data_IF_241793821281
#
_entry.id   IF_241793821281
#
_cell.length_a   1.000
_cell.length_b   1.000
_cell.length_c   1.000
_cell.angle_alpha   90.00
_cell.angle_beta   90.00
_cell.angle_gamma   90.00
#
_symmetry.space_group_name_H-M   'P 1'
#
loop_
_entity.id
_entity.type
_entity.pdbx_description
1 polymer ?
#
# COMPACT_ATOMS: atom_id res chain seq x y z
N UNK A 1 -1.49 -15.14 -6.61
CA UNK A 1 -2.61 -15.50 -6.49
C UNK A 1 -3.67 -15.09 -5.29
N UNK A 2 -4.96 -14.50 -5.03
CA UNK A 2 -5.60 -14.15 -3.70
C UNK A 2 -6.91 -15.15 -3.69
N UNK A 3 -7.15 -16.05 -2.87
CA UNK A 3 -8.15 -16.70 -2.68
C UNK A 3 -9.24 -16.17 -1.75
N UNK A 4 -10.33 -15.91 -2.15
CA UNK A 4 -11.31 -15.39 -2.18
C UNK A 4 -12.76 -15.90 -2.22
N UNK A 5 -13.40 -15.65 -1.18
CA UNK A 5 -15.54 -15.94 -1.63
C UNK A 5 -15.65 -16.33 -2.97
N UNK A 6 -15.53 -17.37 -3.00
CA UNK A 6 -16.20 -18.01 -4.45
C UNK A 6 -15.33 -18.70 -5.09
N UNK A 7 -14.00 -18.88 -4.45
CA UNK A 7 -12.48 -19.37 -5.22
C UNK A 7 -12.69 -20.91 -5.40
N UNK A 8 -12.30 -21.76 -5.90
CA UNK A 8 -12.62 -23.20 -6.11
C UNK A 8 -11.08 -23.80 -6.35
N UNK A 9 -10.85 -24.90 -6.01
CA UNK A 9 -9.74 -25.73 -6.37
C UNK A 9 -8.55 -25.97 -5.15
N UNK A 10 -7.81 -26.60 -5.78
CA UNK A 10 -6.70 -27.69 -5.10
C UNK A 10 -5.84 -26.15 -4.02
N UNK A 11 -5.23 -25.12 -4.14
CA UNK A 11 -5.32 -24.36 -3.44
C UNK A 11 -6.18 -24.05 -1.66
N UNK A 12 -7.86 -24.11 -2.29
CA UNK A 12 -8.51 -23.36 -1.17
C UNK A 12 -8.34 -24.61 -0.56
N UNK A 13 -8.87 -26.33 -1.08
CA UNK A 13 -9.04 -27.68 -0.31
C UNK A 13 -7.25 -27.41 0.39
N UNK A 14 -6.44 -26.58 0.19
CA UNK A 14 -4.97 -27.13 1.51
C UNK A 14 -5.08 -26.07 1.95
N UNK A 15 -5.89 -25.04 1.65
CA UNK A 15 -6.35 -23.67 2.85
C UNK A 15 -7.11 -24.07 4.03
N UNK A 16 -7.98 -24.79 3.63
CA UNK A 16 -9.37 -25.33 4.58
C UNK A 16 -8.70 -26.42 5.28
N UNK A 17 -7.39 -26.90 4.67
CA UNK A 17 -7.39 -28.56 5.52
C UNK A 17 -6.00 -27.69 6.62
N UNK A 18 -5.47 -26.38 6.65
CA UNK A 18 -4.34 -25.61 7.50
C UNK A 18 -5.23 -24.98 8.09
N UNK A 19 -6.46 -24.26 7.78
CA UNK A 19 -7.12 -23.62 8.87
C UNK A 19 -7.53 -24.58 10.01
N UNK A 20 -8.52 -25.82 9.14
CA UNK A 20 -8.49 -27.11 10.64
C UNK A 20 -7.51 -27.23 11.35
N UNK A 21 -6.57 -27.12 10.90
CA UNK A 21 -5.57 -27.98 11.62
C UNK A 21 -5.03 -27.03 12.39
N UNK A 22 -4.94 -25.62 12.49
CA UNK A 22 -4.86 -24.63 13.12
C UNK A 22 -6.22 -24.22 13.92
N UNK A 23 -7.15 -24.77 14.35
CA UNK A 23 -8.54 -25.16 15.15
C UNK A 23 -9.35 -24.57 14.60
N UNK A 24 -9.76 -23.48 13.45
CA UNK A 24 -10.41 -22.88 13.06
C UNK A 24 -11.68 -23.75 12.33
N UNK A 25 -12.75 -23.18 12.73
CA UNK A 25 -14.25 -23.46 11.93
C UNK A 25 -14.70 -22.53 12.12
N UNK A 26 -16.34 -23.00 10.96
CA UNK A 26 -17.12 -22.33 10.40
C UNK A 26 -17.78 -20.94 11.87
N UNK A 27 -18.64 -20.43 11.28
CA UNK A 27 -19.15 -19.60 12.34
C UNK A 27 -20.54 -20.73 13.48
N UNK A 28 -20.70 -21.46 13.30
CA UNK A 28 -21.68 -22.60 13.45
C UNK A 28 -20.39 -22.97 14.29
N UNK A 29 -18.97 -23.08 14.73
CA UNK A 29 -18.49 -23.82 15.10
C UNK A 29 -18.24 -25.41 15.03
N UNK A 30 -18.29 -25.46 13.61
CA UNK A 30 -18.34 -26.64 12.60
C UNK A 30 -17.07 -27.02 11.98
N UNK A 31 -16.63 -27.94 12.23
CA UNK A 31 -15.30 -28.05 11.26
C UNK A 31 -15.59 -27.75 10.12
N UNK A 32 -14.32 -27.20 9.03
CA UNK A 32 -14.56 -26.66 7.65
C UNK A 32 -14.55 -28.00 6.84
N UNK A 33 -15.40 -27.97 5.86
CA UNK A 33 -15.51 -29.28 5.05
C UNK A 33 -14.10 -28.85 3.89
N UNK A 34 -13.46 -30.21 4.02
CA UNK A 34 -12.07 -29.50 3.04
C UNK A 34 -12.87 -29.98 1.51
N UNK A 35 -13.32 -29.44 1.22
CA UNK A 35 -14.21 -29.47 -0.25
C UNK A 35 -13.65 -28.57 -1.44
N UNK A 36 -12.89 -28.13 -1.04
CA UNK A 36 -12.19 -26.67 -2.17
C UNK A 36 -13.33 -25.92 -2.74
N UNK A 37 -14.21 -25.39 -1.93
CA UNK A 37 -15.04 -24.06 -2.28
C UNK A 37 -15.01 -23.13 -1.31
N UNK A 38 -14.22 -21.85 -1.59
CA UNK A 38 -14.19 -21.14 -0.31
C UNK A 38 -15.61 -20.45 -0.38
N UNK A 39 -16.53 -20.77 0.36
CA UNK A 39 -17.82 -20.53 1.01
C UNK A 39 -17.55 -19.33 2.25
N UNK A 40 -18.75 -19.26 2.56
CA UNK A 40 -19.00 -18.51 3.85
C UNK A 40 -18.31 -19.19 5.26
N UNK A 41 -18.16 -20.45 5.34
CA UNK A 41 -17.56 -21.04 6.42
C UNK A 41 -16.02 -21.06 6.32
N UNK A 42 -15.96 -21.25 5.24
CA UNK A 42 -14.08 -20.53 4.86
C UNK A 42 -13.53 -19.14 5.17
N UNK A 43 -14.44 -18.31 4.38
CA UNK A 43 -14.26 -16.91 4.83
C UNK A 43 -14.20 -16.58 6.06
N UNK A 44 -15.46 -16.77 7.05
CA UNK A 44 -15.43 -16.81 8.15
C UNK A 44 -14.47 -17.33 9.02
N UNK A 45 -13.70 -18.66 8.93
CA UNK A 45 -12.74 -18.77 9.35
C UNK A 45 -11.51 -18.20 8.77
N UNK A 46 -11.13 -17.28 7.88
CA UNK A 46 -10.21 -17.00 7.45
C UNK A 46 -10.33 -15.29 8.15
N UNK A 47 -11.32 -15.16 8.31
CA UNK A 47 -11.21 -13.21 8.92
C UNK A 47 -10.83 -13.53 10.66
N UNK A 48 -11.52 -15.02 11.18
CA UNK A 48 -11.39 -15.43 12.95
C UNK A 48 -10.15 -15.52 12.90
N UNK A 49 -9.15 -16.21 11.66
CA UNK A 49 -7.30 -16.04 11.18
C UNK A 49 -6.93 -14.84 11.64
N UNK A 50 -7.17 -14.31 10.67
CA UNK A 50 -6.67 -12.91 10.24
C UNK A 50 -6.97 -11.99 11.75
N UNK A 51 -8.38 -11.78 12.44
CA UNK A 51 -8.49 -11.35 13.75
C UNK A 51 -7.24 -11.85 14.57
N UNK A 52 -6.84 -12.93 15.17
CA UNK A 52 -6.16 -13.47 15.76
C UNK A 52 -5.01 -12.99 16.15
N UNK A 53 -4.35 -12.92 15.23
CA UNK A 53 -2.92 -12.59 14.89
C UNK A 53 -2.90 -10.78 14.34
N UNK A 54 -3.66 -10.19 14.64
CA UNK A 54 -3.95 -8.68 14.34
C UNK A 54 -3.94 -8.55 13.07
N UNK A 55 -3.52 -8.83 11.90
CA UNK A 55 -3.95 -8.80 10.61
C UNK A 55 -5.27 -8.41 10.06
N UNK A 56 -4.87 -7.55 9.21
CA UNK A 56 -6.19 -6.43 8.55
C UNK A 56 -7.27 -7.50 8.25
N UNK A 57 -8.34 -7.84 8.54
CA UNK A 57 -8.81 -9.10 8.90
C UNK A 57 -10.41 -8.63 7.51
N UNK A 58 -9.71 -8.66 6.06
CA UNK A 58 -10.52 -8.94 5.14
C UNK A 58 -11.00 -9.99 4.24
N UNK A 59 -10.54 -10.79 5.26
CA UNK A 59 -11.05 -12.68 5.14
C UNK A 59 -11.06 -13.16 3.08
N UNK A 60 -9.80 -12.65 2.76
CA UNK A 60 -8.97 -12.58 1.47
C UNK A 60 -7.98 -13.60 2.41
N UNK A 61 -7.52 -14.54 1.47
CA UNK A 61 -6.04 -15.14 1.73
C UNK A 61 -5.15 -14.41 0.46
N UNK A 62 -4.50 -13.60 0.91
CA UNK A 62 -3.15 -13.38 0.03
C UNK A 62 -1.74 -13.28 0.13
N UNK A 63 -0.84 -13.06 -0.22
CA UNK A 63 0.35 -13.12 0.70
C UNK A 63 0.54 -12.99 1.99
N UNK A 64 -0.17 -12.24 2.49
CA UNK A 64 0.19 -11.94 3.76
C UNK A 64 -0.45 -12.82 5.12
N UNK A 65 -1.64 -13.31 4.73
CA UNK A 65 -1.82 -14.62 5.31
C UNK A 65 -1.76 -15.85 5.00
N UNK A 66 -1.21 -16.08 4.02
CA UNK A 66 -0.48 -17.07 3.58
C UNK A 66 0.79 -17.08 4.08
N UNK A 67 1.84 -16.11 4.78
CA UNK A 67 3.16 -16.03 5.32
C UNK A 67 2.90 -16.27 7.18
N UNK A 68 1.48 -15.81 7.78
CA UNK A 68 1.13 -16.03 8.56
C UNK A 68 0.09 -17.45 8.80
N UNK A 69 -0.43 -18.56 7.98
CA UNK A 69 -0.63 -19.31 7.65
C UNK A 69 0.61 -20.27 7.81
N UNK A 70 1.66 -20.13 7.11
CA UNK A 70 3.09 -20.63 7.22
C UNK A 70 4.04 -20.56 8.52
N UNK A 71 3.35 -19.67 9.40
CA UNK A 71 3.87 -19.56 10.64
C UNK A 71 4.98 -19.06 10.52
N UNK A 72 5.34 -18.24 9.03
CA UNK A 72 6.65 -17.10 9.67
C UNK A 72 6.10 -15.72 9.68
N UNK A 73 7.04 -15.10 10.37
CA UNK A 73 7.15 -13.54 10.87
C UNK A 73 6.15 -12.74 10.39
N UNK A 74 5.13 -12.19 11.53
CA UNK A 74 4.26 -11.28 10.41
C UNK A 74 4.12 -10.02 11.63
N UNK A 75 5.47 -10.08 12.19
CA UNK A 75 5.44 -8.36 12.95
C UNK A 75 5.97 -7.59 12.40
N UNK A 76 6.28 -7.34 11.30
CA UNK A 76 6.08 -6.34 9.92
C UNK A 76 5.39 -6.10 9.46
N UNK A 77 4.01 -6.71 9.53
CA UNK A 77 2.57 -6.55 8.57
C UNK A 77 2.01 -6.10 9.44
N UNK A 78 0.92 -4.94 8.11
CA UNK A 78 -0.07 -4.21 8.41
C UNK A 78 -0.98 -4.58 9.62
N UNK A 79 -1.60 -4.14 10.60
CA UNK A 79 -2.31 -4.21 11.43
C UNK A 79 -3.52 -4.11 11.10
N UNK A 80 -4.88 -4.57 11.79
CA UNK A 80 -6.17 -4.02 11.85
C UNK A 80 -6.08 -3.04 12.84
N UNK A 81 -5.54 -2.65 13.74
CA UNK A 81 -5.82 -1.38 14.63
C UNK A 81 -4.99 -0.70 14.08
N UNK A 82 -4.34 -0.60 12.80
CA UNK A 82 -3.78 0.74 12.21
C UNK A 82 -4.71 1.32 11.40
N UNK A 83 -5.57 0.70 10.88
CA UNK A 83 -6.59 1.39 10.28
C UNK A 83 -7.76 1.85 11.25
N UNK A 84 -8.16 1.49 12.64
CA UNK A 84 -8.97 2.22 13.32
C UNK A 84 -8.28 3.43 13.93
N UNK A 85 -7.10 3.87 13.99
CA UNK A 85 -6.16 4.70 14.93
C UNK A 85 -6.36 5.34 13.49
N UNK A 86 -6.30 5.39 12.33
CA UNK A 86 -6.35 5.95 10.73
C UNK A 86 -7.59 6.60 10.84
N UNK A 87 -8.40 5.86 11.14
CA UNK A 87 -9.91 6.30 11.05
C UNK A 87 -10.23 7.64 12.06
N UNK A 88 -10.00 7.23 13.32
CA UNK A 88 -9.82 7.93 14.45
C UNK A 88 -9.43 9.11 14.43
N UNK A 89 -7.69 9.41 13.66
CA UNK A 89 -6.95 10.53 13.45
C UNK A 89 -7.71 10.97 12.46
N UNK A 90 -7.83 10.87 11.20
CA UNK A 90 -8.70 11.18 10.00
C UNK A 90 -9.69 12.00 9.91
N UNK A 91 -10.41 10.93 11.33
CA UNK A 91 -12.27 11.67 11.32
C UNK A 91 -12.96 11.46 9.89
N UNK A 92 -12.65 10.37 9.43
CA UNK A 92 -13.24 9.32 8.48
C UNK A 92 -13.76 8.04 8.95
N UNK A 93 -15.35 7.65 7.87
CA UNK A 93 -15.23 6.13 8.33
C UNK A 93 -14.11 5.52 8.14
N UNK A 94 -14.26 4.24 8.91
CA UNK A 94 -13.30 3.19 8.91
C UNK A 94 -12.97 2.17 7.51
N UNK A 95 -14.59 1.98 7.86
CA UNK A 95 -14.68 1.32 6.03
C UNK A 95 -13.84 2.09 4.66
N UNK A 96 -14.31 3.72 4.79
CA UNK A 96 -13.66 4.64 3.77
C UNK A 96 -11.82 4.41 3.72
N UNK A 97 -11.19 4.56 5.16
CA UNK A 97 -9.86 3.89 5.12
C UNK A 97 -9.32 2.64 5.03
N UNK A 98 -10.44 1.70 5.18
CA UNK A 98 -9.78 0.74 4.87
C UNK A 98 -10.14 0.37 3.50
N UNK A 99 -11.09 0.35 2.15
CA UNK A 99 -11.18 0.58 1.50
C UNK A 99 -9.92 0.93 0.75
N UNK A 100 -10.23 2.31 1.06
CA UNK A 100 -8.26 3.60 0.13
C UNK A 100 -7.62 2.70 0.27
N UNK A 101 -6.73 2.20 1.78
CA UNK A 101 -5.59 1.51 1.51
C UNK A 101 -5.67 0.27 1.04
N UNK A 102 -6.90 -0.86 0.79
CA UNK A 102 -6.98 -1.85 0.21
C UNK A 102 -6.62 -1.45 -1.37
N UNK A 103 -7.32 -0.30 -1.72
CA UNK A 103 -6.99 -0.46 -2.94
C UNK A 103 -5.90 0.51 -3.76
N UNK A 104 -5.41 1.13 -2.76
CA UNK A 104 -3.56 2.20 -3.01
C UNK A 104 -3.14 1.54 -2.69
N UNK A 105 -2.70 -0.24 -1.52
CA UNK A 105 -1.86 -0.63 -1.44
C UNK A 105 -1.96 -2.38 -2.22
N UNK A 106 -0.21 -2.06 -2.36
CA UNK A 106 0.07 -2.79 -3.31
C UNK A 106 0.67 -4.37 -2.74
N UNK A 107 -0.12 -4.77 -2.15
CA UNK A 107 0.22 -6.49 -1.02
C UNK A 107 0.99 -6.10 -0.13
N UNK A 108 2.12 -7.09 -0.26
CA UNK A 108 3.33 -6.18 0.59
C UNK A 108 3.51 -5.55 0.49
N UNK A 109 3.96 -4.71 1.79
CA UNK A 109 5.18 -3.54 1.51
C UNK A 109 6.24 -3.64 1.45
N UNK A 110 6.89 -5.71 1.37
CA UNK A 110 8.46 -5.64 0.97
C UNK A 110 8.63 -6.61 0.48
N UNK A 111 9.92 -6.78 -0.09
CA UNK A 111 10.43 -7.25 -0.98
C UNK A 111 10.60 -8.94 -0.53
N UNK A 112 11.30 -9.95 -0.95
CA UNK A 112 11.60 -11.48 -0.12
C UNK A 112 12.54 -11.37 0.57
N UNK A 113 13.43 -10.40 0.34
CA UNK A 113 14.78 -9.94 0.52
C UNK A 113 14.69 -9.55 2.33
N UNK A 114 13.17 -8.74 2.23
CA UNK A 114 13.10 -8.25 3.76
C UNK A 114 13.55 -6.35 3.34
N UNK A 115 13.98 -5.81 2.15
CA UNK A 115 13.68 -4.73 1.68
C UNK A 115 12.58 -4.08 1.09
N UNK A 116 11.82 -2.77 1.69
CA UNK A 116 10.84 -2.23 1.40
C UNK A 116 10.71 -2.43 0.08
N UNK A 117 9.46 -2.68 -0.91
CA UNK A 117 9.13 -1.93 -2.13
C UNK A 117 9.31 -0.64 -2.53
N UNK A 118 10.10 -0.90 -3.69
CA UNK A 118 10.47 0.77 -4.45
C UNK A 118 10.55 0.73 -5.55
N UNK A 119 10.52 1.52 -6.03
CA UNK A 119 10.15 2.33 -7.59
C UNK A 119 10.92 3.30 -7.49
N UNK A 120 12.34 3.28 -8.49
CA UNK A 120 13.17 4.15 -8.63
C UNK A 120 12.88 5.44 -9.94
N UNK A 121 12.61 6.39 -9.96
CA UNK A 121 12.54 7.67 -10.70
C UNK A 121 13.59 8.03 -10.86
N UNK A 122 14.39 7.69 -12.03
CA UNK A 122 15.55 8.36 -13.01
C UNK A 122 15.28 9.92 -13.37
N UNK A 123 13.81 10.65 -13.71
CA UNK A 123 13.58 11.57 -14.29
C UNK A 123 13.38 12.69 -12.97
N UNK A 124 12.56 12.05 -11.56
CA UNK A 124 13.21 12.43 -10.47
C UNK A 124 14.37 12.88 -10.07
N UNK A 125 15.11 11.92 -10.22
CA UNK A 125 16.91 12.28 -9.96
C UNK A 125 17.21 13.12 -10.45
N UNK A 126 17.29 13.27 -11.76
CA UNK A 126 17.61 14.38 -12.97
C UNK A 126 17.22 15.53 -12.77
N UNK A 127 15.75 16.01 -12.01
CA UNK A 127 14.89 17.35 -11.35
C UNK A 127 16.12 17.55 -10.01
N UNK A 128 16.08 16.96 -9.49
CA UNK A 128 16.80 17.03 -7.90
C UNK A 128 18.29 16.99 -8.49
N UNK A 129 19.13 16.80 -8.71
CA UNK A 129 20.51 16.97 -9.28
C UNK A 129 20.63 18.48 -9.93
N UNK A 130 19.67 18.75 -11.00
CA UNK A 130 19.38 20.25 -11.63
C UNK A 130 18.97 20.99 -10.79
N UNK A 131 18.53 20.86 -9.16
CA UNK A 131 18.12 21.84 -8.48
C UNK A 131 19.17 22.01 -7.65
N UNK A 132 20.08 20.79 -7.11
CA UNK A 132 21.13 20.55 -6.26
C UNK A 132 22.15 21.40 -6.61
N UNK A 133 23.04 21.09 -7.63
CA UNK A 133 23.68 21.37 -8.76
C UNK A 133 23.65 22.40 -9.66
N UNK A 134 22.85 21.95 -11.27
CA UNK A 134 23.44 23.25 -11.61
C UNK A 134 22.67 21.93 -13.07
N UNK A 135 21.99 23.00 -13.95
CA UNK A 135 21.47 22.23 -15.32
C UNK A 135 22.70 22.11 -16.00
N UNK A 136 23.86 22.59 -16.12
CA UNK A 136 25.07 21.36 -17.14
C UNK A 136 25.15 20.05 -16.42
N UNK A 137 25.49 20.20 -14.85
CA UNK A 137 25.87 18.89 -14.40
C UNK A 137 24.75 18.19 -14.22
N UNK A 138 23.70 18.48 -13.93
CA UNK A 138 22.61 17.54 -14.33
C UNK A 138 22.69 16.59 -16.02
N UNK A 139 22.91 17.60 -17.26
CA UNK A 139 22.76 17.33 -17.90
C UNK A 139 24.27 16.31 -18.55
N UNK A 140 25.70 16.30 -18.12
CA UNK A 140 26.80 15.74 -17.64
C UNK A 140 26.24 14.41 -17.55
N UNK A 141 25.37 14.49 -16.39
CA UNK A 141 25.07 13.05 -15.55
C UNK A 141 23.99 12.03 -16.51
N UNK A 142 23.34 12.39 -16.95
CA UNK A 142 22.56 11.97 -18.13
C UNK A 142 23.36 11.35 -19.27
N UNK A 143 24.35 11.99 -20.05
CA UNK A 143 25.25 10.97 -20.63
C UNK A 143 26.36 10.09 -20.22
N UNK A 144 26.77 10.41 -19.01
CA UNK A 144 27.61 9.46 -18.30
C UNK A 144 26.81 8.30 -17.50
N UNK A 145 25.18 8.46 -17.44
CA UNK A 145 24.17 7.35 -16.88
C UNK A 145 23.07 7.25 -16.80
N UNK A 146 22.64 7.25 -18.22
CA UNK A 146 21.15 7.47 -18.76
C UNK A 146 20.20 6.95 -18.15
N UNK A 147 20.06 5.36 -17.02
CA UNK A 147 19.59 4.53 -16.64
C UNK A 147 18.96 5.39 -14.93
N UNK A 148 20.32 6.05 -14.87
CA UNK A 148 20.27 6.74 -13.47
C UNK A 148 19.77 7.59 -13.31
N UNK A 149 20.09 8.55 -14.66
CA UNK A 149 19.57 9.94 -14.75
C UNK A 149 19.05 10.37 -15.77
N UNK A 150 17.75 10.62 -16.06
CA UNK A 150 17.33 11.31 -17.28
C UNK A 150 16.44 11.73 -17.45
N UNK A 151 15.55 12.68 -18.66
CA UNK A 151 14.65 13.92 -18.69
C UNK A 151 13.01 12.97 -18.91
N UNK A 152 13.30 11.51 -19.18
CA UNK A 152 12.00 10.47 -19.82
C UNK A 152 12.06 9.67 -18.25
N UNK A 153 11.07 9.72 -18.08
CA UNK A 153 10.17 8.58 -17.19
C UNK A 153 10.80 7.07 -17.54
N UNK A 154 10.95 6.42 -17.03
CA UNK A 154 11.28 4.52 -17.04
C UNK A 154 12.57 3.89 -16.46
N UNK A 155 13.16 3.37 -17.54
CA UNK A 155 13.94 2.50 -17.24
C UNK A 155 13.92 1.15 -15.86
N UNK A 156 12.85 1.17 -15.87
CA UNK A 156 12.52 0.34 -14.56
C UNK A 156 12.85 -1.49 -14.69
N UNK A 157 13.68 -1.98 -13.74
CA UNK A 157 13.82 -2.90 -13.74
C UNK A 157 12.99 -4.11 -12.91
N UNK A 158 12.12 -3.52 -11.59
CA UNK A 158 11.11 -4.11 -10.64
C UNK A 158 12.04 -4.74 -9.59
N UNK A 159 10.78 -4.68 -8.60
CA UNK A 159 11.08 -5.85 -7.39
C UNK A 159 12.67 -5.41 -6.92
N UNK A 160 13.89 -6.42 -6.74
CA UNK A 160 14.69 -6.58 -5.96
C UNK A 160 15.68 -5.68 -6.92
N UNK A 161 15.47 -5.63 -8.61
CA UNK A 161 16.55 -5.41 -9.29
C UNK A 161 16.34 -3.02 -9.72
N UNK A 162 15.28 -2.85 -8.74
CA UNK A 162 15.05 -1.46 -8.31
C UNK A 162 15.84 -0.74 -7.33
N UNK A 163 16.71 -1.79 -6.58
CA UNK A 163 17.89 -1.47 -5.62
C UNK A 163 19.23 -0.98 -6.21
N UNK A 164 19.66 -2.07 -6.73
CA UNK A 164 20.41 -1.80 -8.18
C UNK A 164 20.80 -0.61 -8.64
N UNK A 165 19.70 0.09 -9.24
CA UNK A 165 19.61 1.55 -9.56
C UNK A 165 19.85 2.54 -8.42
N UNK A 166 18.75 2.42 -7.50
CA UNK A 166 18.72 2.78 -6.40
C UNK A 166 20.41 3.40 -5.96
N UNK A 167 21.19 2.28 -5.48
CA UNK A 167 22.26 2.43 -4.95
C UNK A 167 23.38 3.12 -5.83
N UNK A 168 23.44 2.43 -7.34
CA UNK A 168 23.97 3.37 -8.07
C UNK A 168 23.85 5.36 -8.36
N UNK A 169 22.40 5.34 -8.16
CA UNK A 169 22.42 6.93 -7.52
C UNK A 169 22.66 7.53 -6.13
N UNK A 170 22.81 6.51 -5.36
CA UNK A 170 23.22 6.89 -4.42
C UNK A 170 24.96 7.63 -4.06
N UNK A 171 25.36 6.81 -5.13
CA UNK A 171 27.20 6.77 -5.65
C UNK A 171 27.19 8.35 -5.86
N UNK A 172 26.09 9.01 -6.78
CA UNK A 172 26.15 10.45 -7.41
C UNK A 172 25.44 11.19 -6.00
N UNK A 173 24.70 11.14 -5.92
CA UNK A 173 24.33 12.04 -4.49
C UNK A 173 23.32 11.44 -4.12
N UNK A 174 23.82 10.79 -2.53
CA UNK A 174 22.20 10.14 -1.28
C UNK A 174 21.01 10.84 -1.13
N UNK A 175 21.20 12.08 -1.22
CA UNK A 175 19.67 12.27 -0.52
C UNK A 175 19.06 13.03 -2.05
N UNK A 176 19.36 13.26 -3.07
CA UNK A 176 18.40 13.38 -4.66
C UNK A 176 18.18 11.82 -4.69
N UNK A 177 18.97 11.00 -4.54
CA UNK A 177 18.27 9.67 -4.66
C UNK A 177 17.72 8.92 -4.37
N UNK A 178 17.32 9.20 -2.80
CA UNK A 178 16.27 8.85 -1.77
C UNK A 178 15.00 9.35 -1.80
N UNK A 179 15.14 11.39 -2.36
CA UNK A 179 14.29 11.54 -2.71
C UNK A 179 12.85 11.29 -3.99
N UNK A 180 14.04 10.43 -4.93
CA UNK A 180 13.66 10.18 -6.43
C UNK A 180 13.22 8.38 -6.18
N UNK A 181 13.04 7.99 -4.95
CA UNK A 181 12.28 6.88 -5.06
C UNK A 181 10.92 6.58 -3.89
N UNK A 182 10.16 6.11 -4.72
CA UNK A 182 8.69 5.56 -3.62
C UNK A 182 8.57 4.45 -3.17
N UNK A 183 8.26 4.67 -2.42
CA UNK A 183 8.73 3.06 -0.81
C UNK A 183 7.10 2.91 -0.45
N UNK A 184 7.86 1.62 0.13
CA UNK A 184 6.77 0.79 0.60
C UNK A 184 5.69 0.25 0.16
N UNK A 185 4.08 -0.69 0.84
CA UNK A 185 3.02 -0.67 0.61
C UNK A 185 2.28 0.41 -0.23
N UNK A 186 2.33 1.30 0.03
CA UNK A 186 1.84 2.81 -0.53
C UNK A 186 2.45 3.62 -1.82
N UNK A 187 3.51 3.43 -1.80
CA UNK A 187 4.73 4.28 -2.62
C UNK A 187 4.77 5.39 -2.50
N UNK A 188 4.89 5.82 -1.38
CA UNK A 188 4.85 7.31 -0.89
C UNK A 188 6.30 7.90 -1.73
N UNK A 189 6.47 9.19 -2.25
CA UNK A 189 7.73 9.34 -2.90
C UNK A 189 8.70 9.90 -1.53
N UNK A 190 9.81 10.03 -1.81
CA UNK A 190 10.94 10.14 -0.70
C UNK A 190 10.98 11.51 -0.60
N UNK A 191 10.43 12.65 -1.71
CA UNK A 191 10.61 13.61 -2.02
C UNK A 191 9.75 14.59 -0.85
N UNK A 192 8.71 13.77 -0.68
CA UNK A 192 7.58 14.41 0.24
C UNK A 192 8.31 14.47 1.79
N UNK A 193 9.01 13.87 1.99
CA UNK A 193 10.07 13.30 3.48
C UNK A 193 9.51 14.61 4.16
N UNK A 194 10.07 16.03 3.87
CA UNK A 194 9.49 17.36 4.65
C UNK A 194 8.35 17.63 4.78
N UNK A 195 7.40 17.67 3.77
CA UNK A 195 5.86 17.90 4.13
C UNK A 195 5.31 17.12 4.78
N UNK A 196 5.43 15.67 4.84
CA UNK A 196 5.37 14.92 5.47
C UNK A 196 5.98 14.91 7.04
N UNK A 197 6.46 15.61 7.31
CA UNK A 197 7.23 16.56 8.55
C UNK A 197 8.49 14.95 9.55
N UNK A 198 8.87 14.56 8.27
CA UNK A 198 10.03 13.77 8.96
C UNK A 198 11.36 14.70 8.97
N UNK A 199 12.39 14.49 9.63
CA UNK A 199 13.45 14.92 9.79
C UNK A 199 14.45 14.69 8.61
N UNK A 200 14.20 14.09 7.97
CA UNK A 200 15.05 13.79 7.05
C UNK A 200 14.40 12.89 5.93
N UNK A 201 15.27 13.20 4.69
CA UNK A 201 14.97 11.63 3.75
C UNK A 201 15.23 10.69 4.40
N UNK A 202 16.53 10.21 4.72
CA UNK A 202 16.73 9.23 5.35
C UNK A 202 16.03 8.46 6.72
N UNK A 203 15.84 9.46 7.52
CA UNK A 203 14.57 9.42 8.24
C UNK A 203 13.14 8.35 7.70
N UNK A 204 12.74 9.29 6.65
CA UNK A 204 11.71 9.03 6.28
C UNK A 204 11.51 7.08 6.08
N UNK A 205 13.08 6.95 5.18
CA UNK A 205 13.29 5.51 4.23
C UNK A 205 13.33 4.55 5.60
N UNK A 206 14.24 4.89 6.63
CA UNK A 206 14.50 3.73 7.64
C UNK A 206 12.97 3.55 8.27
N UNK A 207 12.09 4.86 8.91
CA UNK A 207 10.65 3.88 9.10
C UNK A 207 9.97 2.90 7.98
N UNK A 208 10.38 3.41 6.51
CA UNK A 208 9.78 2.15 5.55
C UNK A 208 10.45 1.21 6.01
N UNK A 209 11.55 0.93 6.70
CA UNK A 209 12.29 -0.54 7.15
C UNK A 209 11.76 -1.00 8.03
N UNK A 210 10.89 -0.78 8.98
CA UNK A 210 10.59 -0.99 9.88
C UNK A 210 9.24 -1.77 10.06
N UNK A 211 8.07 -1.43 9.63
CA UNK A 211 7.12 -2.06 9.52
C UNK A 211 6.23 -1.63 8.35
N UNK A 212 4.98 -2.27 7.66
CA UNK A 212 4.05 -1.96 6.83
C UNK A 212 2.72 -0.59 7.57
N UNK A 213 3.18 -0.89 9.16
CA UNK A 213 2.40 -0.13 9.90
C UNK A 213 2.73 1.46 9.44
N UNK A 214 4.73 1.56 9.66
CA UNK A 214 4.98 2.77 9.24
C UNK A 214 4.55 3.38 8.08
N UNK A 215 4.63 2.05 6.55
CA UNK A 215 4.21 2.59 5.41
C UNK A 215 3.37 2.98 5.45
N UNK A 216 2.22 2.48 6.24
CA UNK A 216 0.52 2.88 6.03
C UNK A 216 0.88 4.44 6.95
N UNK A 217 1.64 4.61 8.03
CA UNK A 217 1.75 6.09 8.66
C UNK A 217 2.68 7.35 7.59
N UNK A 218 2.96 6.88 7.05
CA UNK A 218 3.70 8.04 5.99
C UNK A 218 2.51 7.87 4.55
N UNK A 219 1.28 7.14 4.43
CA UNK A 219 0.39 7.76 3.77
C UNK A 219 -1.11 8.42 4.32
N UNK A 220 -1.01 8.23 5.36
CA UNK A 220 -1.58 9.00 6.71
C UNK A 220 -1.37 10.15 6.55
N UNK A 221 -0.08 10.44 6.73
CA UNK A 221 0.25 11.98 6.13
C UNK A 221 0.45 12.87 4.96
N UNK A 222 0.59 11.76 4.40
CA UNK A 222 0.13 11.83 2.92
C UNK A 222 -0.85 12.58 2.33
N UNK A 223 -2.12 11.47 2.79
CA UNK A 223 -3.59 12.11 3.07
C UNK A 223 -3.90 13.93 3.52
N UNK A 224 -3.09 13.90 4.81
CA UNK A 224 -3.54 14.88 5.62
C UNK A 224 -2.75 15.94 4.73
N UNK A 225 -1.57 15.99 4.30
CA UNK A 225 -0.78 16.96 3.64
C UNK A 225 -1.66 17.48 1.98
N UNK A 226 -1.74 16.55 1.50
CA UNK A 226 -2.16 16.32 -0.13
C UNK A 226 -3.26 17.82 -0.40
N UNK A 227 -2.78 18.57 -0.94
CA UNK A 227 -3.81 19.51 -1.54
C UNK A 227 -3.88 19.22 -3.11
N UNK A 228 -4.94 19.78 -3.92
CA UNK A 228 -5.04 20.38 -5.62
C UNK A 228 -5.69 20.86 -5.99
N UNK A 229 -6.46 20.89 -7.43
CA UNK A 229 -7.67 21.93 -7.86
C UNK A 229 -7.90 20.83 -8.49
N UNK A 230 -9.45 20.27 -8.25
CA UNK A 230 -10.34 19.70 -8.44
C UNK A 230 -11.67 20.56 -9.39
N UNK A 231 -12.37 20.59 -10.56
CA UNK A 231 -13.19 21.33 -11.15
C UNK A 231 -13.16 22.58 -10.77
N UNK A 232 -12.27 23.64 -11.06
CA UNK A 232 -11.40 24.62 -10.72
C UNK A 232 -11.49 25.45 -9.14
N UNK A 233 -11.70 24.44 -7.82
CA UNK A 233 -11.76 24.90 -6.90
C UNK A 233 -10.57 23.79 -5.89
N UNK A 234 -10.06 24.40 -5.12
CA UNK A 234 -8.66 23.76 -4.41
C UNK A 234 -9.67 23.04 -3.26
N UNK A 235 -8.58 21.55 -3.18
CA UNK A 235 -9.46 20.57 -2.13
C UNK A 235 -8.37 20.44 -1.96
N UNK A 236 -8.46 19.81 -0.28
CA UNK A 236 -7.23 18.85 0.29
C UNK A 236 -7.89 17.71 0.48
N UNK A 237 -7.08 16.95 0.15
CA UNK A 237 -7.38 15.12 0.38
C UNK A 237 -8.01 14.50 1.32
N UNK A 238 -7.87 15.06 2.64
CA UNK A 238 -8.37 14.60 3.82
C UNK A 238 -9.79 15.68 3.49
N UNK A 239 -10.42 16.60 3.40
CA UNK A 239 -11.27 17.06 3.44
C UNK A 239 -12.33 16.15 1.84
N UNK A 240 -11.10 15.67 0.84
CA UNK A 240 -12.28 15.11 0.10
C UNK A 240 -12.66 13.95 0.54
N UNK A 241 -12.25 13.30 1.26
CA UNK A 241 -12.48 11.86 2.11
C UNK A 241 -13.02 11.73 3.21
N UNK A 242 -13.04 13.15 3.94
CA UNK A 242 -13.79 13.07 5.08
C UNK A 242 -15.85 13.49 4.49
N UNK A 243 -15.80 13.57 3.48
CA UNK A 243 -16.76 14.56 2.65
C UNK A 243 -17.22 13.21 1.87
N UNK A 244 -16.25 12.12 1.87
CA UNK A 244 -16.87 11.05 1.24
C UNK A 244 -16.49 11.76 -0.88
N UNK A 245 -16.37 12.43 -1.18
CA UNK A 245 -15.81 12.68 -2.89
C UNK A 245 -15.11 12.27 -3.57
N UNK A 246 -15.21 10.98 -3.86
CA UNK A 246 -14.39 10.11 -4.54
C UNK A 246 -13.51 10.40 -5.67
N UNK A 247 -14.24 11.01 -6.72
CA UNK A 247 -13.87 12.07 -7.33
C UNK A 247 -12.87 12.66 -7.41
N UNK A 248 -12.49 13.46 -5.75
CA UNK A 248 -11.68 14.30 -6.03
C UNK A 248 -10.26 13.40 -5.22
N UNK A 249 -10.73 12.79 -4.39
CA UNK A 249 -9.87 11.49 -3.43
C UNK A 249 -9.19 11.38 -4.76
N UNK A 250 -10.09 10.31 -5.78
CA UNK A 250 -9.07 9.81 -7.10
C UNK A 250 -8.42 10.67 -8.23
N UNK A 251 -8.85 12.06 -8.15
CA UNK A 251 -8.05 12.68 -8.73
C UNK A 251 -6.70 13.14 -8.22
N UNK A 252 -6.99 13.36 -7.02
CA UNK A 252 -5.92 13.96 -6.13
C UNK A 252 -4.61 13.06 -5.73
N UNK A 253 -4.35 11.44 -5.65
CA UNK A 253 -3.96 10.54 -5.36
C UNK A 253 -3.94 10.17 -6.43
N UNK A 254 -4.60 9.72 -7.35
CA UNK A 254 -4.25 8.78 -8.90
C UNK A 254 -3.97 9.85 -10.42
N UNK A 255 -4.19 11.01 -10.14
CA UNK A 255 -3.96 11.76 -11.34
C UNK A 255 -5.52 12.05 -12.10
N UNK A 256 -5.66 12.95 -12.84
CA UNK A 256 -7.10 12.87 -13.72
C UNK A 256 -7.17 11.53 -14.66
N UNK A 257 -6.13 10.90 -15.25
CA UNK A 257 -6.53 10.15 -15.89
C UNK A 257 -7.24 8.53 -14.87
N UNK A 258 -7.33 8.46 -13.92
CA UNK A 258 -7.70 7.53 -12.93
C UNK A 258 -9.38 6.98 -13.51
N UNK A 259 -9.73 7.57 -14.17
CA UNK A 259 -11.17 7.30 -14.70
C UNK A 259 -10.83 6.32 -15.85
N UNK A 260 -9.49 6.26 -16.94
CA UNK A 260 -9.65 5.12 -17.64
C UNK A 260 -8.79 4.05 -16.87
N UNK A 261 -8.58 3.99 -15.87
CA UNK A 261 -8.10 2.85 -15.29
C UNK A 261 -8.84 2.09 -14.36
N UNK A 262 -10.14 2.15 -14.54
CA UNK A 262 -11.07 1.43 -13.77
C UNK A 262 -11.30 1.51 -11.99
N UNK A 263 -10.50 2.42 -11.62
CA UNK A 263 -10.06 2.67 -10.71
C UNK A 263 -11.50 2.48 -9.61
N UNK A 264 -12.65 3.14 -10.14
CA UNK A 264 -13.78 3.41 -9.39
C UNK A 264 -14.67 2.22 -9.62
N UNK A 265 -14.29 1.24 -10.20
CA UNK A 265 -15.33 0.11 -10.24
C UNK A 265 -13.96 -0.92 -9.20
N UNK A 266 -12.85 -0.81 -9.27
CA UNK A 266 -12.26 -1.23 -8.00
C UNK A 266 -12.14 -1.03 -6.86
N UNK A 267 -12.53 0.25 -6.68
CA UNK A 267 -12.94 1.14 -5.19
C UNK A 267 -13.99 0.14 -4.73
N UNK A 268 -15.24 0.39 -5.99
CA UNK A 268 -16.78 -0.32 -5.26
C UNK A 268 -16.24 -1.39 -4.96
N UNK A 269 -16.22 -2.25 -5.72
CA UNK A 269 -15.57 -4.07 -5.40
C UNK A 269 -15.23 -4.11 -4.33
N UNK A 270 -14.33 -3.41 -3.55
CA UNK A 270 -13.29 -3.39 -2.16
C UNK A 270 -14.54 -2.40 -1.22
N UNK A 271 -15.22 -1.79 -1.28
CA UNK A 271 -16.32 -1.74 -0.67
C UNK A 271 -17.38 -2.25 -0.25
N UNK A 272 -17.69 -2.54 -1.68
CA UNK A 272 -18.87 -4.01 -1.34
C UNK A 272 -18.64 -5.25 -0.51
N UNK A 273 -17.21 -5.74 -0.46
CA UNK A 273 -16.92 -6.82 0.31
C UNK A 273 -16.61 -6.61 1.64
N UNK A 274 -15.74 -4.91 1.68
CA UNK A 274 -15.58 -4.66 3.14
C UNK A 274 -16.67 -4.19 4.11
N UNK A 275 -17.67 -3.77 3.35
CA UNK A 275 -19.06 -2.76 4.03
C UNK A 275 -19.79 -3.66 5.40
N UNK A 276 -20.30 -4.76 4.84
CA UNK A 276 -20.58 -6.23 5.80
C UNK A 276 -19.62 -6.32 6.85
N UNK A 277 -18.30 -6.43 6.82
CA UNK A 277 -17.27 -7.08 7.77
C UNK A 277 -16.57 -5.58 8.44
N UNK A 278 -16.87 -3.86 7.99
CA UNK A 278 -16.20 -3.19 9.11
C UNK A 278 -17.81 -2.08 8.68
N UNK A 279 -19.02 -2.56 9.01
CA UNK A 279 -20.28 -1.83 9.27
C UNK A 279 -20.38 -0.26 9.20
N UNK A 280 -20.32 0.87 9.30
CA UNK A 280 -20.26 2.04 9.04
C UNK A 280 -21.15 2.19 10.51
N UNK A 281 -20.81 2.44 11.71
CA UNK A 281 -21.30 2.87 12.87
C UNK A 281 -21.87 3.59 12.39
N UNK A 282 -23.00 3.96 12.86
CA UNK A 282 -23.94 5.24 12.90
C UNK A 282 -23.57 5.96 13.74
N UNK A 283 -22.62 7.12 13.36
CA UNK A 283 -22.63 8.44 14.63
C UNK A 283 -24.10 8.52 15.22
N UNK A 284 -24.12 8.42 16.31
CA UNK A 284 -25.23 8.79 17.58
C UNK A 284 -24.88 10.14 17.81
#
# INVERSE_FOLDING_TARGET
MILKFGSKGAEVLALQKALSRLGYADAKGKALAADGDFGAGTEYAVMQFQKKLGLVADGKVGDKTLTAINGTDVSKLLKDSDYQQAATRLKVSELAIRVFGAVEGRGLGFLSNGKPKILFERHRMYAYLKQKFSLSRANELIQKYPNIVNTATGGYQGNEAEYVRLELAKQIDVECALQSASWGQFQIMGENWKDLGYSSVQDFVDQQYCSESLQLEAFIRFIEWKSGTVNSKKVTLLDALRTENWDAVFTLYNGSNYKKLGYQAKFQAEWDHLAPLYPVQQVA
#
